data_IF_875552373827
#
_entry.id   IF_875552373827
#
_cell.length_a   1.000
_cell.length_b   1.000
_cell.length_c   1.000
_cell.angle_alpha   90.00
_cell.angle_beta   90.00
_cell.angle_gamma   90.00
#
_symmetry.space_group_name_H-M   'P 1'
#
loop_
_entity.id
_entity.type
_entity.pdbx_description
1 polymer ?
#
# COMPACT_ATOMS: atom_id res chain seq x y z
N UNK A 1 -4.74 13.57 -6.69
CA UNK A 1 -4.97 15.12 -6.89
C UNK A 1 -6.54 15.30 -6.98
N UNK A 2 -7.00 16.50 -7.12
CA UNK A 2 -8.32 17.21 -7.28
C UNK A 2 -7.93 18.03 -7.51
N UNK A 3 -9.20 19.30 -8.16
CA UNK A 3 -8.82 20.40 -8.67
C UNK A 3 -10.33 20.88 -7.92
N UNK A 4 -9.64 22.31 -7.08
CA UNK A 4 -10.39 22.98 -6.17
C UNK A 4 -11.35 23.40 -6.88
N UNK A 5 -12.38 24.63 -6.05
CA UNK A 5 -13.47 25.50 -6.79
C UNK A 5 -12.69 26.20 -7.73
N UNK A 6 -11.54 26.61 -7.77
CA UNK A 6 -11.12 28.44 -8.70
C UNK A 6 -9.80 27.41 -9.35
N UNK A 7 -9.57 26.01 -9.60
CA UNK A 7 -8.28 25.09 -10.44
C UNK A 7 -9.02 24.80 -11.79
N UNK A 8 -8.94 25.13 -13.09
CA UNK A 8 -9.20 24.66 -14.00
C UNK A 8 -8.38 23.38 -14.75
N UNK A 9 -8.16 22.71 -15.52
CA UNK A 9 -7.45 21.57 -16.02
C UNK A 9 -6.22 21.90 -16.28
N UNK A 10 -5.81 23.10 -16.70
CA UNK A 10 -4.26 23.55 -16.95
C UNK A 10 -3.06 23.56 -15.59
N UNK A 11 -3.94 23.66 -14.31
CA UNK A 11 -3.58 23.68 -12.65
C UNK A 11 -3.42 22.02 -12.97
N UNK A 12 -4.06 21.38 -12.98
CA UNK A 12 -4.27 20.10 -12.73
C UNK A 12 -2.70 19.18 -13.60
N UNK A 13 -2.42 19.68 -14.90
CA UNK A 13 -1.34 19.45 -15.21
C UNK A 13 -0.14 19.61 -15.19
N UNK A 14 -0.12 20.97 -14.76
CA UNK A 14 1.03 21.64 -14.46
C UNK A 14 1.36 20.57 -12.74
N UNK A 15 0.53 20.37 -12.22
CA UNK A 15 0.76 19.53 -10.95
C UNK A 15 1.01 18.75 -11.12
N UNK A 16 0.53 17.83 -11.96
CA UNK A 16 0.47 17.00 -12.59
C UNK A 16 2.22 16.56 -12.80
N UNK A 17 2.91 17.40 -13.56
CA UNK A 17 4.11 17.53 -14.18
C UNK A 17 4.92 17.44 -13.38
N UNK A 18 4.69 18.10 -12.21
CA UNK A 18 5.56 18.13 -11.07
C UNK A 18 6.05 17.11 -10.44
N UNK A 19 4.90 16.44 -10.21
CA UNK A 19 4.27 15.45 -8.94
C UNK A 19 5.05 14.25 -10.27
N UNK A 20 4.88 14.43 -11.38
CA UNK A 20 5.42 12.91 -12.18
C UNK A 20 7.00 12.77 -11.57
N UNK A 21 7.87 13.74 -11.26
CA UNK A 21 9.26 13.63 -11.27
C UNK A 21 9.34 12.48 -10.15
N UNK A 22 8.51 12.44 -9.08
CA UNK A 22 8.61 11.91 -7.27
C UNK A 22 7.81 10.44 -7.43
N UNK A 23 7.02 10.33 -8.83
CA UNK A 23 6.30 9.19 -8.55
C UNK A 23 4.64 9.44 -9.40
N UNK A 24 3.98 8.31 -9.61
CA UNK A 24 2.63 7.93 -10.39
C UNK A 24 2.02 9.30 -9.81
N UNK A 25 0.71 9.69 -10.52
CA UNK A 25 0.09 10.68 -9.97
C UNK A 25 -1.37 10.26 -10.89
N UNK A 26 -2.44 10.54 -10.21
CA UNK A 26 -3.89 10.14 -10.50
C UNK A 26 -5.09 11.26 -10.14
N UNK A 27 -5.71 11.67 -11.14
CA UNK A 27 -6.58 12.75 -10.99
C UNK A 27 -7.88 12.13 -10.79
N UNK A 28 -8.43 12.72 -9.25
CA UNK A 28 -10.00 11.58 -8.79
C UNK A 28 -11.01 13.03 -8.70
N UNK A 29 -12.34 12.78 -8.09
CA UNK A 29 -13.16 14.06 -7.92
C UNK A 29 -12.85 14.13 -6.43
N UNK A 30 -13.03 15.27 -6.08
CA UNK A 30 -12.54 15.29 -4.52
C UNK A 30 -13.50 14.84 -4.06
N UNK A 31 -14.71 14.25 -3.78
CA UNK A 31 -15.48 12.83 -3.06
C UNK A 31 -14.58 12.34 -2.83
N UNK A 32 -13.40 12.04 -3.55
CA UNK A 32 -12.48 10.95 -2.93
C UNK A 32 -11.39 10.83 -2.40
N UNK A 33 -10.98 12.48 -2.01
CA UNK A 33 -9.87 12.68 -1.53
C UNK A 33 -9.63 12.03 0.02
N UNK A 34 -10.79 11.92 1.11
CA UNK A 34 -10.79 11.28 2.21
C UNK A 34 -10.09 9.72 1.80
N UNK A 35 -10.80 9.23 0.86
CA UNK A 35 -10.40 7.71 0.61
C UNK A 35 -9.27 7.88 0.29
N UNK A 36 -8.83 9.05 -0.69
CA UNK A 36 -6.61 9.22 -0.68
C UNK A 36 -6.20 8.86 0.31
N UNK A 37 -6.69 9.94 1.25
CA UNK A 37 -6.19 10.26 2.46
C UNK A 37 -6.13 8.93 3.33
N UNK A 38 -6.87 8.10 3.82
CA UNK A 38 -6.50 6.77 4.24
C UNK A 38 -5.87 5.79 3.60
N UNK A 39 -5.96 5.54 2.15
CA UNK A 39 -4.88 4.62 1.26
C UNK A 39 -3.92 5.11 1.70
N UNK A 40 -3.35 5.85 0.93
CA UNK A 40 -2.08 6.67 -0.02
C UNK A 40 -1.14 7.65 0.97
N UNK A 41 -1.91 8.29 1.65
CA UNK A 41 -1.39 9.32 2.66
C UNK A 41 -1.06 8.51 4.23
N UNK A 42 -2.23 7.53 4.63
CA UNK A 42 -1.89 6.71 5.87
C UNK A 42 -0.49 5.42 5.83
N UNK A 43 -0.90 4.78 4.43
CA UNK A 43 -0.38 3.75 3.60
C UNK A 43 0.91 3.08 3.96
N UNK A 44 1.94 4.52 3.76
CA UNK A 44 3.48 4.12 4.78
C UNK A 44 3.13 3.50 5.86
N UNK A 45 2.37 4.23 6.90
CA UNK A 45 2.40 3.68 8.40
C UNK A 45 2.21 2.05 8.35
N UNK A 46 1.43 1.55 7.47
CA UNK A 46 0.75 0.25 7.77
C UNK A 46 1.51 -0.66 6.98
N UNK A 47 2.96 0.01 5.76
CA UNK A 47 3.74 -0.81 5.10
C UNK A 47 4.68 -1.40 6.05
N UNK A 48 5.12 -0.02 6.82
CA UNK A 48 6.10 0.04 8.42
C UNK A 48 5.76 -1.17 9.13
N UNK A 49 4.69 -1.30 9.52
CA UNK A 49 4.11 -2.42 10.42
C UNK A 49 4.45 -3.51 9.58
N UNK A 50 3.80 -3.99 8.57
CA UNK A 50 4.30 -5.45 7.44
C UNK A 50 5.89 -5.36 7.37
N UNK A 51 6.79 -4.90 7.19
CA UNK A 51 7.83 -4.62 7.25
C UNK A 51 8.88 -5.15 8.11
N UNK A 52 8.55 -4.35 9.31
CA UNK A 52 8.71 -4.75 10.36
C UNK A 52 8.34 -6.18 11.14
N UNK A 53 7.26 -6.54 10.92
CA UNK A 53 6.51 -7.86 10.71
C UNK A 53 7.37 -8.60 10.14
N UNK A 54 7.77 -8.46 8.58
CA UNK A 54 8.44 -9.82 7.96
C UNK A 54 10.13 -9.55 8.93
N UNK A 55 10.80 -8.55 8.91
CA UNK A 55 11.64 -8.60 9.31
C UNK A 55 12.48 -9.23 10.61
N UNK A 56 10.80 -8.94 11.72
CA UNK A 56 10.69 -9.66 12.91
C UNK A 56 10.66 -11.57 12.48
N UNK A 57 9.97 -12.00 11.71
CA UNK A 57 9.72 -13.30 11.11
C UNK A 57 11.15 -13.54 10.78
N UNK A 58 11.68 -12.66 10.38
CA UNK A 58 13.27 -13.17 9.46
C UNK A 58 14.02 -13.78 10.59
N UNK A 59 14.55 -12.64 11.74
CA UNK A 59 15.55 -12.90 13.07
C UNK A 59 14.49 -14.08 13.62
N UNK A 60 13.59 -14.51 13.79
CA UNK A 60 12.62 -15.64 14.55
C UNK A 60 13.11 -17.12 13.74
N UNK A 61 13.36 -16.86 12.31
CA UNK A 61 13.89 -18.85 11.85
C UNK A 61 15.58 -17.72 11.68
N UNK A 62 16.15 -17.30 12.20
CA UNK A 62 17.67 -17.04 12.32
C UNK A 62 18.64 -16.63 11.65
N UNK A 63 17.82 -15.51 10.79
CA UNK A 63 18.62 -14.38 9.71
C UNK A 63 18.86 -13.00 10.50
N UNK A 64 20.07 -12.34 10.34
CA UNK A 64 20.29 -11.86 11.41
C UNK A 64 19.51 -10.47 10.63
N UNK A 65 19.92 -9.34 11.60
CA UNK A 65 18.27 -8.34 11.74
C UNK A 65 18.86 -7.63 10.85
N UNK A 66 19.92 -7.22 10.11
CA UNK A 66 19.93 -6.04 9.19
C UNK A 66 20.00 -7.24 7.48
N UNK A 67 19.78 -8.56 7.22
CA UNK A 67 19.45 -9.07 6.67
C UNK A 67 18.41 -9.40 6.26
N UNK A 68 17.38 -9.53 7.48
CA UNK A 68 16.29 -9.67 7.36
C UNK A 68 15.29 -8.38 6.96
N UNK A 69 15.81 -7.40 8.07
CA UNK A 69 15.42 -5.75 7.50
C UNK A 69 15.30 -5.36 6.09
N UNK A 70 16.39 -5.93 4.90
CA UNK A 70 16.66 -5.21 3.75
C UNK A 70 16.08 -6.31 2.82
N UNK A 71 15.38 -7.88 2.87
CA UNK A 71 15.17 -8.35 2.55
C UNK A 71 14.01 -8.62 2.48
N UNK A 72 12.58 -7.74 3.66
CA UNK A 72 11.86 -7.57 3.83
C UNK A 72 11.06 -6.60 3.11
N UNK A 73 12.26 -5.33 3.06
CA UNK A 73 11.68 -4.22 2.52
C UNK A 73 11.98 -4.22 0.33
N UNK A 74 13.32 -4.93 0.34
CA UNK A 74 13.29 -5.44 -0.92
C UNK A 74 12.22 -6.22 -1.44
N UNK A 75 11.90 -7.32 -1.02
CA UNK A 75 10.61 -8.25 -1.23
C UNK A 75 9.62 -6.92 -1.55
N UNK A 76 9.27 -6.49 -0.52
CA UNK A 76 8.02 -5.60 -0.81
C UNK A 76 8.01 -4.41 -1.90
N UNK A 77 9.20 -3.91 -2.21
CA UNK A 77 9.33 -2.98 -3.07
C UNK A 77 9.25 -3.85 -4.41
N UNK A 78 9.67 -5.41 -4.60
CA UNK A 78 9.54 -5.80 -6.11
C UNK A 78 7.68 -6.19 -6.39
N UNK A 79 7.57 -6.84 -5.18
CA UNK A 79 5.89 -7.03 -5.28
C UNK A 79 5.09 -5.98 -5.94
N UNK A 80 5.28 -4.42 -5.18
CA UNK A 80 5.11 -3.77 -5.68
C UNK A 80 5.23 -2.87 -6.91
N UNK A 81 6.56 -3.46 -7.19
CA UNK A 81 7.28 -2.76 -8.79
C UNK A 81 6.09 -3.40 -9.39
N UNK A 82 6.38 -4.86 -9.75
CA UNK A 82 5.31 -5.94 -10.65
C UNK A 82 3.90 -5.69 -10.69
N UNK A 83 3.77 -5.28 -10.02
CA UNK A 83 2.12 -4.73 -9.84
C UNK A 83 1.83 -3.70 -10.91
N UNK A 84 2.49 -2.56 -10.15
CA UNK A 84 2.89 -1.60 -11.45
C UNK A 84 3.26 -1.21 -12.47
N UNK A 85 4.28 -2.28 -12.96
CA UNK A 85 4.78 -2.29 -13.99
C UNK A 85 3.98 -3.16 -15.00
N UNK A 86 2.98 -4.04 -14.84
CA UNK A 86 2.20 -5.08 -15.21
C UNK A 86 0.52 -4.61 -15.33
N UNK A 87 0.03 -3.86 -14.28
CA UNK A 87 -1.55 -3.86 -14.37
C UNK A 87 -1.95 -4.61 -13.60
N UNK A 88 -1.38 -6.37 -13.66
CA UNK A 88 -1.95 -7.12 -13.37
C UNK A 88 -2.64 -7.35 -11.67
N UNK A 89 -3.86 -7.86 -11.45
CA UNK A 89 -4.60 -7.72 -10.40
C UNK A 89 -3.57 -8.73 -9.33
N UNK A 90 -3.47 -8.11 -8.13
CA UNK A 90 -2.71 -9.00 -6.91
C UNK A 90 -3.26 -10.17 -6.72
N UNK A 91 -4.30 -10.86 -6.69
CA UNK A 91 -4.27 -12.59 -6.70
C UNK A 91 -3.79 -13.04 -7.47
N UNK A 92 -3.77 -12.67 -9.02
CA UNK A 92 -3.18 -13.70 -10.08
C UNK A 92 -1.80 -13.50 -10.17
N UNK A 93 -1.02 -12.36 -9.01
CA UNK A 93 0.45 -12.75 -9.10
C UNK A 93 0.60 -13.59 -8.05
N UNK A 94 -0.07 -13.29 -7.04
CA UNK A 94 0.00 -14.43 -5.76
C UNK A 94 -0.09 -15.91 -6.26
N UNK A 95 -1.10 -15.89 -7.00
CA UNK A 95 -1.03 -17.33 -7.79
C UNK A 95 0.14 -17.87 -7.98
N UNK A 96 0.61 -16.57 -8.94
CA UNK A 96 1.61 -17.40 -10.11
C UNK A 96 3.10 -17.57 -8.80
N UNK A 97 3.08 -17.00 -7.61
CA UNK A 97 4.06 -17.77 -6.63
C UNK A 97 4.00 -18.48 -5.71
N UNK A 98 2.56 -18.89 -5.95
CA UNK A 98 2.12 -20.35 -4.96
C UNK A 98 1.93 -21.75 -5.85
N UNK A 99 3.34 -22.32 -5.56
CA UNK A 99 3.47 -23.52 -6.50
C UNK A 99 2.66 -24.62 -5.19
N UNK A 100 2.19 -25.46 -6.04
CA UNK A 100 1.49 -26.89 -5.57
C UNK A 100 2.69 -27.76 -4.36
N UNK A 101 2.37 -27.70 -3.24
CA UNK A 101 3.11 -28.12 -1.89
C UNK A 101 4.21 -26.90 -1.53
N UNK A 102 4.25 -26.18 -2.15
CA UNK A 102 5.75 -24.92 -1.58
C UNK A 102 4.98 -24.59 -0.30
N UNK A 103 6.09 -23.74 0.20
CA UNK A 103 5.84 -23.42 1.57
C UNK A 103 4.99 -21.76 1.71
N UNK A 104 5.08 -21.08 0.45
CA UNK A 104 4.40 -20.10 0.17
C UNK A 104 2.98 -19.97 0.78
N UNK A 105 2.33 -21.30 0.55
CA UNK A 105 0.65 -21.86 0.89
C UNK A 105 0.38 -22.12 2.21
N UNK A 106 1.51 -22.49 2.97
CA UNK A 106 1.30 -22.25 4.30
C UNK A 106 1.28 -20.88 4.98
N UNK A 107 2.23 -20.46 4.27
CA UNK A 107 2.22 -19.01 4.92
C UNK A 107 0.97 -17.69 5.06
N UNK A 108 0.27 -18.07 3.07
CA UNK A 108 -0.99 -17.40 3.23
C UNK A 108 -1.91 -18.17 4.08
N UNK A 109 -2.03 -19.06 4.43
CA UNK A 109 -3.17 -19.64 5.28
C UNK A 109 -2.59 -19.08 6.48
N UNK A 110 -1.66 -19.11 7.14
CA UNK A 110 -1.64 -18.06 8.80
C UNK A 110 -2.22 -16.81 8.45
N UNK A 111 -1.75 -16.17 6.85
CA UNK A 111 -2.07 -14.74 7.10
C UNK A 111 -3.47 -14.40 7.15
N UNK A 112 -4.38 -15.35 6.33
CA UNK A 112 -5.85 -15.57 6.30
C UNK A 112 -6.42 -16.02 7.58
N UNK A 113 -5.99 -16.95 8.38
CA UNK A 113 -6.43 -17.16 9.64
C UNK A 113 -6.13 -16.01 10.27
N UNK A 114 -5.08 -15.15 10.50
CA UNK A 114 -4.56 -13.58 11.41
C UNK A 114 -5.59 -13.09 10.70
N UNK A 115 -6.38 -12.91 9.62
CA UNK A 115 -7.14 -11.89 9.50
C UNK A 115 -6.28 -11.03 8.58
N UNK A 116 -5.47 -10.96 8.45
CA UNK A 116 -4.39 -9.77 7.78
C UNK A 116 -5.22 -9.02 7.11
N UNK A 117 -6.08 -9.44 6.13
CA UNK A 117 -6.67 -8.92 4.70
C UNK A 117 -7.85 -7.93 5.45
N UNK A 118 -8.80 -8.30 6.51
CA UNK A 118 -9.90 -7.68 6.88
C UNK A 118 -9.21 -6.43 7.98
N UNK A 119 -8.26 -7.00 8.70
CA UNK A 119 -7.44 -5.44 9.55
C UNK A 119 -7.15 -4.80 8.64
N UNK A 120 -6.14 -4.63 7.51
CA UNK A 120 -5.79 -3.59 6.62
C UNK A 120 -6.81 -3.08 6.16
N UNK A 121 -7.89 -3.71 5.37
CA UNK A 121 -9.43 -3.03 4.97
C UNK A 121 -9.95 -1.98 6.08
N UNK A 122 -9.90 -2.90 7.56
CA UNK A 122 -10.44 -1.99 8.35
C UNK A 122 -9.66 -0.73 8.61
N UNK A 123 -8.41 -0.42 8.77
CA UNK A 123 -7.38 0.69 8.68
C UNK A 123 -7.64 1.21 7.87
N UNK A 124 -7.53 1.18 6.46
CA UNK A 124 -8.06 2.02 5.77
C UNK A 124 -9.40 3.32 5.93
N UNK A 125 -10.33 2.13 6.30
CA UNK A 125 -11.73 2.50 6.33
C UNK A 125 -11.62 3.79 7.36
N UNK A 126 -11.07 2.88 9.14
CA UNK A 126 -11.18 3.93 9.87
C UNK A 126 -10.41 5.14 9.01
N UNK A 127 -8.96 5.11 9.00
CA UNK A 127 -8.19 6.50 8.41
C UNK A 127 -8.88 7.44 8.11
N UNK A 128 -9.51 7.13 6.06
CA UNK A 128 -10.53 7.78 5.58
C UNK A 128 -12.40 8.30 6.50
N UNK A 129 -12.69 7.78 7.42
CA UNK A 129 -13.48 8.47 8.36
C UNK A 129 -12.87 9.31 9.40
N UNK A 130 -11.75 9.00 9.68
CA UNK A 130 -11.47 9.96 10.46
C UNK A 130 -11.21 11.46 9.68
N UNK A 131 -10.16 11.44 8.36
CA UNK A 131 -9.61 12.30 7.26
C UNK A 131 -10.86 12.76 7.22
N UNK A 132 -12.23 12.79 6.82
CA UNK A 132 -13.29 13.29 6.71
C UNK A 132 -13.60 14.06 7.76
N UNK A 133 -13.79 13.41 8.89
CA UNK A 133 -14.58 14.20 9.82
C UNK A 133 -13.14 15.51 10.37
N UNK A 134 -12.60 15.46 10.15
CA UNK A 134 -11.11 16.57 10.74
C UNK A 134 -11.30 17.43 9.07
N UNK A 135 -12.16 17.61 8.23
CA UNK A 135 -12.03 18.49 7.58
C UNK A 135 -13.24 19.25 7.52
N UNK A 136 -13.93 18.62 8.23
CA UNK A 136 -15.42 19.51 8.76
C UNK A 136 -15.22 20.20 9.91
N UNK A 137 -14.21 19.84 11.03
CA UNK A 137 -14.13 20.28 12.02
C UNK A 137 -12.93 22.06 12.18
N UNK A 138 -12.29 22.52 10.98
CA UNK A 138 -12.10 23.59 10.94
C UNK A 138 -12.77 24.13 10.22
#
# INVERSE_FOLDING_TARGET
MCKGAHAGAQHLEIASELFRVVGRTVVVDEKHMDAVTGLSASGPAYIYIILESLAEAGVKVGLPRDVATLLAAQTTLGAAGVVLETGDHPALLKDAVTTPAGCTIDGILELEEGKLRVTLIKAVVKAAQRAKELAYSG
#
